data_IF_968979385483
#
_entry.id   IF_968979385483
#
_cell.length_a   1.000
_cell.length_b   1.000
_cell.length_c   1.000
_cell.angle_alpha   90.00
_cell.angle_beta   90.00
_cell.angle_gamma   90.00
#
_symmetry.space_group_name_H-M   'P 1'
#
loop_
_entity.id
_entity.type
_entity.pdbx_description
1 polymer ?
#
# COMPACT_ATOMS: atom_id res chain seq x y z
N UNK A 1 -12.94 4.27 -0.38
CA UNK A 1 -13.76 3.54 0.02
C UNK A 1 -14.89 3.39 -0.69
N UNK A 2 -14.90 2.25 -1.66
CA UNK A 2 -15.74 1.39 -2.38
C UNK A 2 -16.58 0.57 -1.60
N UNK A 3 -17.81 0.98 -2.33
CA UNK A 3 -19.09 -0.28 -1.53
C UNK A 3 -18.88 -1.61 -2.29
N UNK A 4 -18.16 -1.92 -2.72
CA UNK A 4 -17.81 -3.17 -3.53
C UNK A 4 -16.08 -3.40 -4.00
N UNK A 5 -15.66 -3.95 -3.26
CA UNK A 5 -14.31 -4.38 -3.22
C UNK A 5 -14.27 -6.05 -3.58
N UNK A 6 -13.36 -6.27 -4.66
CA UNK A 6 -12.59 -7.84 -4.99
C UNK A 6 -11.40 -7.72 -3.78
N UNK A 7 -12.38 -9.27 -2.87
CA UNK A 7 -11.00 -9.64 -1.66
C UNK A 7 -10.74 -10.96 -2.14
N UNK A 8 -10.61 -11.06 -3.51
CA UNK A 8 -10.03 -12.56 -4.00
C UNK A 8 -8.86 -11.74 -4.96
N UNK A 9 -7.59 -11.29 -4.60
CA UNK A 9 -6.33 -11.19 -5.17
C UNK A 9 -5.66 -12.22 -6.16
N UNK A 10 -5.36 -11.89 -7.37
CA UNK A 10 -4.64 -12.62 -8.68
C UNK A 10 -3.72 -13.09 -7.61
N UNK A 11 -3.07 -14.82 -7.66
CA UNK A 11 -1.96 -15.00 -7.26
C UNK A 11 -0.72 -14.65 -7.13
N UNK A 12 -0.03 -13.86 -8.17
CA UNK A 12 0.84 -12.71 -8.03
C UNK A 12 0.91 -11.87 -7.67
N UNK A 13 -0.42 -11.70 -6.65
CA UNK A 13 -0.57 -10.00 -5.57
C UNK A 13 0.57 -10.05 -4.70
N UNK A 14 1.11 -9.27 -4.61
CA UNK A 14 1.94 -8.42 -3.50
C UNK A 14 1.23 -7.52 -2.49
N UNK A 15 1.68 -7.92 -0.96
CA UNK A 15 1.14 -6.63 0.13
C UNK A 15 2.39 -6.65 0.94
N UNK A 16 2.42 -4.93 1.13
CA UNK A 16 3.22 -4.21 1.83
C UNK A 16 2.84 -3.20 2.72
N UNK A 17 3.49 -2.82 3.96
CA UNK A 17 2.98 -1.91 5.13
C UNK A 17 3.81 -0.85 4.53
N UNK A 18 3.16 0.59 4.38
CA UNK A 18 3.95 1.59 4.21
C UNK A 18 3.89 2.46 5.63
N UNK A 19 5.28 3.24 5.84
CA UNK A 19 5.08 3.85 7.03
C UNK A 19 5.64 5.21 6.76
N UNK A 20 4.55 6.52 6.75
CA UNK A 20 4.72 7.23 6.74
C UNK A 20 5.22 8.20 8.16
N UNK A 21 6.45 9.35 7.96
CA UNK A 21 6.86 9.58 9.37
C UNK A 21 5.40 11.10 9.52
N UNK A 22 4.88 11.72 8.82
CA UNK A 22 4.00 12.60 9.08
C UNK A 22 2.70 12.54 8.16
N UNK A 23 1.54 13.00 8.76
CA UNK A 23 0.34 12.84 8.30
C UNK A 23 0.25 13.65 7.13
N UNK A 24 0.82 14.48 6.98
CA UNK A 24 1.24 15.87 5.54
C UNK A 24 1.13 14.72 4.49
N UNK A 25 2.00 14.06 4.39
CA UNK A 25 3.06 13.19 3.26
C UNK A 25 1.76 12.12 2.71
N UNK A 26 0.98 11.40 3.71
CA UNK A 26 -0.54 10.49 2.66
C UNK A 26 -1.58 11.68 2.48
N UNK A 27 -1.65 12.88 3.25
CA UNK A 27 -2.68 13.73 2.35
C UNK A 27 -2.41 14.22 1.11
N UNK A 28 -1.08 14.51 0.69
CA UNK A 28 -0.35 15.05 -0.51
C UNK A 28 -0.16 13.53 -1.13
N UNK A 29 -0.01 12.58 -0.89
CA UNK A 29 -0.16 11.27 -1.52
C UNK A 29 -1.68 11.05 -1.93
N UNK A 30 -2.53 11.24 -1.07
CA UNK A 30 -4.06 11.24 -1.71
C UNK A 30 -4.52 12.07 -2.71
N UNK A 31 -3.91 13.40 -2.75
CA UNK A 31 -3.77 14.42 -3.66
C UNK A 31 -3.55 14.37 -4.71
N UNK A 32 -2.46 13.78 -4.77
CA UNK A 32 -1.49 13.79 -6.03
C UNK A 32 -1.31 12.66 -6.73
N UNK A 33 -1.63 11.78 -6.06
CA UNK A 33 -1.35 9.60 -6.50
C UNK A 33 -0.67 9.23 -7.13
N UNK A 34 0.51 10.01 -5.93
CA UNK A 34 2.21 9.70 -6.07
C UNK A 34 2.49 9.15 -4.35
N UNK A 35 3.37 8.20 -4.03
CA UNK A 35 4.34 8.33 -3.29
C UNK A 35 5.59 8.27 -3.29
N UNK A 36 6.46 8.44 -2.01
CA UNK A 36 7.87 7.84 -2.40
C UNK A 36 8.35 7.15 -0.78
N UNK A 37 9.13 6.66 -0.76
CA UNK A 37 9.77 6.11 0.80
C UNK A 37 11.18 6.48 0.57
N UNK A 38 12.22 6.34 1.47
CA UNK A 38 13.76 5.90 1.43
C UNK A 38 14.16 4.72 0.35
N UNK A 39 15.51 5.38 0.14
CA UNK A 39 16.14 5.19 -1.25
C UNK A 39 16.25 3.38 -1.49
N UNK A 40 16.13 2.72 -0.17
CA UNK A 40 16.42 1.20 0.08
C UNK A 40 14.74 0.90 -0.34
N UNK A 41 13.75 1.90 0.54
CA UNK A 41 12.35 1.09 0.30
C UNK A 41 11.87 1.52 -1.10
N UNK A 42 12.02 2.32 -1.76
CA UNK A 42 12.04 2.74 -2.72
C UNK A 42 12.65 1.44 -4.20
N UNK A 43 14.08 1.09 -3.70
CA UNK A 43 14.68 -0.20 -4.19
C UNK A 43 13.77 -1.49 -3.90
N UNK A 44 13.14 -1.59 -2.73
CA UNK A 44 12.51 -2.92 -2.87
C UNK A 44 11.18 -2.53 -3.49
N UNK A 45 10.33 -1.49 -3.26
CA UNK A 45 8.94 -1.35 -4.20
C UNK A 45 9.20 -1.54 -5.44
N UNK A 46 10.06 -1.14 -5.97
CA UNK A 46 10.13 -1.21 -7.79
C UNK A 46 10.42 -2.73 -8.10
N UNK A 47 11.46 -3.33 -7.29
CA UNK A 47 11.72 -4.60 -7.18
C UNK A 47 10.71 -5.64 -7.42
N UNK A 48 9.25 -5.19 -5.98
CA UNK A 48 8.59 -6.33 -5.87
C UNK A 48 7.49 -5.94 -6.95
N UNK A 49 7.19 -4.32 -7.44
CA UNK A 49 6.49 -4.04 -8.27
C UNK A 49 6.52 -5.07 -9.80
N UNK A 50 7.90 -4.51 -10.08
CA UNK A 50 8.60 -5.60 -11.81
C UNK A 50 8.51 -6.90 -11.07
N UNK A 51 8.69 -7.85 -10.24
CA UNK A 51 8.26 -9.18 -9.91
C UNK A 51 6.78 -9.16 -10.33
N UNK A 52 6.20 -8.36 -9.51
CA UNK A 52 4.61 -8.68 -9.40
C UNK A 52 3.68 -8.42 -11.09
N UNK A 53 4.71 -7.56 -11.78
CA UNK A 53 4.22 -7.62 -13.07
C UNK A 53 4.73 -8.63 -13.93
N UNK A 54 5.69 -9.28 -13.83
CA UNK A 54 5.90 -10.30 -14.65
C UNK A 54 5.76 -11.80 -14.26
N UNK A 55 5.05 -12.10 -12.55
CA UNK A 55 4.47 -13.08 -12.27
C UNK A 55 2.87 -12.82 -12.96
N UNK A 56 2.28 -12.08 -13.04
CA UNK A 56 0.96 -11.38 -13.65
C UNK A 56 0.86 -11.68 -14.94
N UNK A 57 1.70 -11.46 -15.72
CA UNK A 57 2.30 -11.46 -17.20
C UNK A 57 2.16 -13.20 -17.59
N UNK A 58 2.86 -13.91 -16.42
CA UNK A 58 2.70 -15.21 -17.20
C UNK A 58 1.20 -15.99 -16.63
N UNK A 59 0.97 -15.44 -15.29
CA UNK A 59 -0.58 -15.87 -14.88
C UNK A 59 -1.44 -15.96 -16.34
N UNK A 60 -1.45 -14.74 -17.08
CA UNK A 60 -2.16 -14.67 -18.40
C UNK A 60 -1.57 -15.35 -19.39
N UNK A 61 -0.45 -15.35 -19.81
CA UNK A 61 0.19 -16.55 -20.72
C UNK A 61 -0.57 -17.71 -20.85
N UNK A 62 -0.64 -18.29 -19.63
CA UNK A 62 -1.03 -19.47 -18.88
C UNK A 62 -2.35 -19.98 -19.40
N UNK A 63 -3.29 -18.84 -19.37
CA UNK A 63 -4.59 -18.95 -19.66
C UNK A 63 -5.42 -19.03 -18.52
N UNK A 64 -4.52 -18.90 -17.16
CA UNK A 64 -4.68 -19.49 -16.30
C UNK A 64 -5.84 -18.29 -14.97
N UNK A 65 -5.88 -16.78 -15.78
CA UNK A 65 -6.84 -15.72 -15.14
C UNK A 65 -7.41 -15.42 -16.11
N UNK A 66 -8.57 -14.44 -16.26
CA UNK A 66 -8.95 -13.45 -16.91
C UNK A 66 -8.52 -11.99 -17.09
N UNK A 67 -8.27 -11.85 -18.24
CA UNK A 67 -7.24 -10.26 -18.43
C UNK A 67 -8.46 -9.16 -17.60
N UNK A 68 -8.13 -8.61 -16.60
CA UNK A 68 -9.03 -7.95 -15.63
C UNK A 68 -8.97 -6.30 -16.50
N UNK A 69 -10.27 -6.12 -16.81
CA UNK A 69 -10.60 -5.03 -17.65
C UNK A 69 -10.69 -3.98 -16.82
N UNK A 70 -9.22 -2.91 -17.13
CA UNK A 70 -9.05 -1.80 -16.62
C UNK A 70 -7.92 -1.30 -17.12
N UNK A 71 -7.49 -0.08 -16.59
CA UNK A 71 -6.33 0.58 -16.40
C UNK A 71 -5.49 0.45 -15.72
N UNK A 72 -5.64 -0.48 -14.81
CA UNK A 72 -4.46 -1.22 -14.01
C UNK A 72 -3.78 -2.03 -14.22
N UNK A 73 -2.19 -2.53 -14.04
CA UNK A 73 -1.76 -3.11 -14.42
C UNK A 73 -1.89 -4.82 -13.98
N UNK A 74 -1.66 -5.77 -14.63
CA UNK A 74 -2.14 -6.71 -14.58
C UNK A 74 -1.55 -7.69 -12.95
N UNK A 75 -0.32 -7.14 -12.36
CA UNK A 75 0.14 -7.25 -11.36
C UNK A 75 -0.66 -6.31 -10.12
N UNK A 76 -1.25 -6.42 -9.12
CA UNK A 76 -1.51 -5.82 -8.38
C UNK A 76 -0.20 -6.04 -7.08
N UNK A 77 0.03 -4.77 -6.17
CA UNK A 77 0.52 -4.47 -5.26
C UNK A 77 -0.11 -3.66 -4.54
N UNK A 78 -0.56 -4.14 -3.17
CA UNK A 78 -1.23 -3.36 -2.23
C UNK A 78 -0.20 -2.96 -1.17
N UNK A 79 -0.65 -1.62 -0.37
CA UNK A 79 0.16 -1.08 0.36
C UNK A 79 -0.71 -0.51 1.12
N UNK A 80 -0.55 -0.80 2.52
CA UNK A 80 -1.33 -0.49 3.72
C UNK A 80 -0.33 0.39 4.36
N UNK A 81 -0.96 1.90 4.22
CA UNK A 81 -0.40 3.27 4.58
C UNK A 81 -0.56 3.54 6.18
N UNK A 82 0.25 3.76 7.26
CA UNK A 82 -0.12 4.05 8.17
C UNK A 82 1.00 4.98 9.16
N UNK A 83 1.04 6.23 9.62
CA UNK A 83 1.59 7.16 10.50
C UNK A 83 2.40 6.69 11.39
N UNK A 84 3.51 7.16 11.65
CA UNK A 84 4.67 6.21 13.27
C UNK A 84 3.99 7.05 13.92
N UNK A 85 3.45 5.99 14.92
CA UNK A 85 2.67 6.87 16.31
C UNK A 85 1.38 7.14 16.40
N UNK A 86 0.61 6.80 15.15
CA UNK A 86 -0.42 7.12 15.66
C UNK A 86 -1.88 6.03 16.04
N UNK A 87 -0.90 4.95 16.25
CA UNK A 87 -1.69 4.06 16.76
C UNK A 87 -2.81 3.24 15.71
N UNK A 88 -2.53 3.67 14.73
CA UNK A 88 -3.85 3.12 12.89
C UNK A 88 -2.90 2.91 12.14
N UNK A 89 -3.93 2.24 11.28
CA UNK A 89 -3.74 2.08 9.68
C UNK A 89 -4.62 3.48 9.61
N UNK A 90 -4.28 3.97 8.02
CA UNK A 90 -5.62 5.31 7.84
C UNK A 90 -5.09 5.08 6.19
N UNK A 91 -4.96 4.33 5.70
CA UNK A 91 -5.40 3.84 3.96
C UNK A 91 -4.56 2.83 3.40
N UNK A 92 -5.33 2.20 2.11
CA UNK A 92 -5.08 1.18 1.37
C UNK A 92 -4.65 1.90 0.35
N UNK A 93 -4.01 1.60 -0.84
CA UNK A 93 -3.67 1.76 -1.80
C UNK A 93 -2.88 0.64 -3.04
N UNK A 94 -3.20 0.69 -4.19
CA UNK A 94 -2.08 -0.15 -5.34
C UNK A 94 -1.23 0.96 -5.57
N UNK A 95 -0.48 0.16 -5.76
CA UNK A 95 1.40 1.01 -6.85
C UNK A 95 0.54 0.67 -7.97
N UNK A 96 1.16 1.51 -9.03
CA UNK A 96 0.52 1.70 -10.22
C UNK A 96 1.44 1.85 -11.41
N UNK A 97 2.81 2.49 -10.86
CA UNK A 97 3.77 2.12 -11.60
C UNK A 97 5.27 1.95 -10.95
N UNK A 98 6.17 1.44 -11.87
CA UNK A 98 7.53 1.18 -10.94
C UNK A 98 8.17 2.67 -10.86
N UNK A 99 9.10 2.84 -9.73
CA UNK A 99 9.51 3.95 -9.47
C UNK A 99 10.33 4.64 -10.22
N UNK A 100 10.00 5.94 -10.26
CA UNK A 100 10.93 6.80 -11.45
C UNK A 100 11.94 7.28 -10.13
N UNK A 101 13.54 6.91 -10.21
CA UNK A 101 14.66 7.34 -9.39
C UNK A 101 15.50 8.40 -9.69
N UNK A 102 15.14 8.90 -11.11
CA UNK A 102 15.43 10.01 -12.00
C UNK A 102 14.91 11.45 -11.27
N UNK A 103 13.50 11.37 -10.84
CA UNK A 103 12.83 12.48 -10.73
C UNK A 103 12.78 12.82 -9.36
N UNK A 104 12.51 13.66 -8.28
CA UNK A 104 11.89 14.32 -7.45
C UNK A 104 10.92 14.97 -7.17
N UNK A 105 10.02 14.99 -6.72
CA UNK A 105 8.62 15.81 -6.28
C UNK A 105 8.50 16.64 -5.54
N UNK A 106 8.03 17.92 -5.77
CA UNK A 106 8.44 18.99 -4.50
C UNK A 106 6.71 18.72 -3.52
N UNK A 107 6.18 18.00 -3.81
CA UNK A 107 4.88 17.99 -3.24
C UNK A 107 4.94 17.56 -1.71
N UNK A 108 6.26 17.18 -1.54
CA UNK A 108 6.51 16.41 -0.26
C UNK A 108 6.79 17.63 1.56
N UNK A 109 6.29 17.35 2.48
CA UNK A 109 6.33 18.27 3.43
C UNK A 109 7.26 18.48 3.76
N UNK A 110 8.63 17.41 3.71
CA UNK A 110 9.98 18.10 3.46
C UNK A 110 10.72 17.87 2.41
N UNK A 111 10.42 18.75 1.98
CA UNK A 111 11.48 19.67 0.57
C UNK A 111 13.24 18.96 0.30
N UNK A 112 12.84 18.64 -0.24
CA UNK A 112 14.30 17.34 -0.82
C UNK A 112 15.18 16.04 0.10
N UNK A 113 13.88 16.07 0.86
CA UNK A 113 14.20 14.84 1.68
C UNK A 113 13.92 13.73 0.80
N UNK A 114 12.99 13.30 0.14
CA UNK A 114 12.70 12.18 -0.97
C UNK A 114 12.58 12.10 -1.81
N UNK A 115 13.73 11.25 -2.38
CA UNK A 115 13.94 11.32 -4.07
C UNK A 115 13.45 10.03 -4.76
N UNK A 116 13.50 10.10 -6.09
CA UNK A 116 12.66 9.05 -6.71
C UNK A 116 10.59 9.37 -5.94
N UNK A 117 9.83 8.69 -7.14
CA UNK A 117 8.55 8.48 -6.99
C UNK A 117 7.77 7.64 -7.71
N UNK A 118 6.74 7.59 -7.27
CA UNK A 118 5.91 6.02 -7.70
C UNK A 118 4.47 7.14 -8.28
N UNK A 119 3.75 6.01 -8.85
CA UNK A 119 2.39 6.09 -8.85
C UNK A 119 1.39 5.60 -7.88
N UNK A 120 0.17 6.13 -6.90
CA UNK A 120 -0.35 5.47 -6.68
C UNK A 120 -1.76 5.45 -6.52
N UNK A 121 -2.95 4.52 -6.70
CA UNK A 121 -3.95 5.07 -6.06
C UNK A 121 -4.68 4.09 -5.02
N UNK A 122 -5.12 5.06 -4.59
CA UNK A 122 -5.53 5.34 -2.71
C UNK A 122 -7.03 4.11 -2.97
N UNK A 123 -7.49 3.10 -2.33
CA UNK A 123 -8.45 2.25 -2.96
C UNK A 123 -9.42 2.72 -1.56
N UNK A 124 -9.10 2.94 -0.05
CA UNK A 124 -9.42 3.06 1.05
C UNK A 124 -8.64 4.31 1.84
N UNK A 125 -9.44 4.92 2.01
CA UNK A 125 -8.83 6.04 3.41
C UNK A 125 -9.97 6.44 4.12
N UNK A 126 -9.50 5.49 5.02
CA UNK A 126 -10.35 5.64 6.89
C UNK A 126 -9.22 4.65 7.77
N UNK A 127 -9.90 5.16 9.00
CA UNK A 127 -8.92 4.61 10.04
C UNK A 127 -9.64 3.34 10.57
N UNK A 128 -8.34 2.66 10.80
CA UNK A 128 -8.57 1.31 11.39
C UNK A 128 -7.49 1.06 12.54
N UNK A 129 -8.22 0.77 13.91
CA UNK A 129 -7.12 1.04 15.34
C UNK A 129 -6.64 -0.52 15.05
N UNK A 130 -5.13 0.04 15.95
CA UNK A 130 -3.97 -1.28 16.15
C UNK A 130 -4.50 -2.32 16.22
N UNK A 131 -5.42 -2.49 17.20
CA UNK A 131 -6.05 -3.38 18.01
C UNK A 131 -7.21 -4.40 16.95
N UNK A 132 -7.95 -3.85 16.05
CA UNK A 132 -8.52 -4.23 14.96
C UNK A 132 -7.45 -5.23 14.15
N UNK A 133 -5.96 -5.21 14.30
CA UNK A 133 -5.04 -5.80 13.16
C UNK A 133 -4.00 -6.29 14.21
N UNK A 134 -3.73 -6.19 15.52
CA UNK A 134 -2.44 -6.49 16.15
C UNK A 134 -2.36 -8.21 15.88
N UNK A 135 -3.32 -9.00 15.77
CA UNK A 135 -3.76 -10.69 16.01
C UNK A 135 -2.67 -11.10 14.54
N UNK A 136 -2.76 -10.35 13.61
CA UNK A 136 -2.08 -10.99 12.28
C UNK A 136 -0.93 -10.62 12.54
N UNK A 137 -0.30 -11.80 12.71
CA UNK A 137 1.13 -11.97 12.96
C UNK A 137 1.99 -12.37 11.67
N UNK A 138 3.52 -11.79 11.80
CA UNK A 138 4.32 -12.30 10.18
C UNK A 138 4.63 -13.18 10.52
N UNK A 139 4.80 -14.26 9.78
CA UNK A 139 5.32 -15.86 9.99
C UNK A 139 6.31 -15.95 9.14
N UNK A 140 6.55 -14.84 7.69
CA UNK A 140 7.44 -14.46 7.12
C UNK A 140 8.87 -14.10 8.05
N UNK A 141 8.63 -13.86 9.14
CA UNK A 141 9.94 -13.52 10.34
C UNK A 141 10.15 -13.98 11.56
N UNK A 142 11.21 -14.36 12.12
CA UNK A 142 11.59 -15.23 13.23
C UNK A 142 11.13 -14.22 14.00
N UNK A 143 10.84 -13.22 14.33
CA UNK A 143 10.03 -12.37 15.27
C UNK A 143 8.69 -12.62 15.71
N UNK A 144 7.85 -13.23 14.82
CA UNK A 144 6.46 -13.38 15.07
C UNK A 144 6.03 -12.15 15.62
N UNK A 145 6.47 -11.27 15.00
CA UNK A 145 5.74 -9.78 15.01
C UNK A 145 4.54 -9.78 14.88
N UNK A 146 3.42 -8.82 15.34
CA UNK A 146 2.06 -7.95 14.87
C UNK A 146 2.45 -7.51 13.56
N UNK A 147 1.72 -7.37 12.56
CA UNK A 147 1.30 -6.48 11.34
C UNK A 147 1.44 -4.54 11.66
N UNK A 148 1.27 -4.91 12.80
CA UNK A 148 0.94 -3.25 13.48
C UNK A 148 2.22 -2.90 14.31
N UNK A 149 3.42 -3.60 13.91
CA UNK A 149 4.99 -3.22 14.53
C UNK A 149 5.75 -3.62 13.28
N UNK A 150 5.19 -3.66 11.85
CA UNK A 150 6.13 -3.58 11.11
C UNK A 150 6.87 -2.22 10.53
N UNK A 151 7.80 -2.72 9.81
CA UNK A 151 8.50 -0.93 9.67
C UNK A 151 8.40 -0.85 8.41
N UNK A 152 8.84 0.16 7.62
CA UNK A 152 8.13 0.54 6.01
C UNK A 152 8.74 -0.51 5.30
N UNK A 153 7.93 -0.49 4.51
CA UNK A 153 8.43 -1.43 3.19
C UNK A 153 8.42 -2.93 3.65
N UNK A 154 7.75 -3.47 4.81
CA UNK A 154 7.75 -4.83 5.28
C UNK A 154 6.73 -5.34 3.89
N UNK A 155 7.76 -6.34 3.40
CA UNK A 155 6.11 -7.41 2.64
C UNK A 155 5.91 -7.97 4.06
N UNK A 156 4.32 -8.65 3.74
CA UNK A 156 3.50 -9.70 4.20
C UNK A 156 3.28 -10.83 3.22
N UNK A 157 3.45 -11.76 4.45
CA UNK A 157 3.00 -12.95 3.73
C UNK A 157 0.90 -13.06 2.80
N UNK A 158 0.93 -14.20 2.08
CA UNK A 158 -0.24 -14.12 1.18
C UNK A 158 -1.56 -14.04 1.92
N UNK A 159 -1.57 -14.93 2.75
CA UNK A 159 -2.96 -14.92 3.89
C UNK A 159 -3.19 -13.82 4.84
N UNK A 160 -1.87 -12.85 5.84
CA UNK A 160 -1.75 -11.83 6.13
C UNK A 160 -2.17 -11.02 5.35
N UNK A 161 -1.79 -10.51 4.25
CA UNK A 161 -2.44 -10.02 3.22
C UNK A 161 -3.78 -9.55 2.57
N UNK A 162 -4.42 -11.00 2.40
CA UNK A 162 -5.55 -11.37 2.26
C UNK A 162 -6.86 -10.85 3.31
N UNK A 163 -6.18 -11.50 4.66
CA UNK A 163 -6.34 -10.75 5.92
C UNK A 163 -6.60 -9.14 6.05
N UNK A 164 -5.61 -8.13 5.98
CA UNK A 164 -5.87 -7.17 5.71
C UNK A 164 -6.72 -6.54 4.73
N UNK A 165 -6.98 -7.37 3.51
CA UNK A 165 -7.68 -6.66 2.53
C UNK A 165 -9.52 -6.66 2.94
N UNK A 166 -9.79 -8.16 4.05
CA UNK A 166 -10.90 -8.43 4.60
C UNK A 166 -11.25 -7.60 5.50
N UNK A 167 -10.39 -6.65 6.36
CA UNK A 167 -10.48 -5.55 7.29
C UNK A 167 -10.38 -4.79 6.99
N UNK A 168 -9.66 -4.39 5.98
CA UNK A 168 -10.25 -2.63 5.41
C UNK A 168 -11.27 -2.90 4.99
N UNK A 169 -11.72 -3.74 3.67
CA UNK A 169 -13.28 -3.75 3.18
C UNK A 169 -14.29 -3.50 4.42
N UNK A 170 -14.32 -4.68 5.02
CA UNK A 170 -15.57 -4.64 6.18
C UNK A 170 -15.13 -3.44 7.35
N UNK A 171 -14.44 -3.06 8.08
CA UNK A 171 -14.63 -1.95 9.14
C UNK A 171 -15.14 -0.74 8.67
N UNK A 172 -15.97 -0.72 9.50
CA UNK A 172 -16.86 0.60 9.60
C UNK A 172 -16.14 2.11 10.54
N UNK A 173 -15.52 2.29 9.59
CA UNK A 173 -14.38 4.02 10.16
C UNK A 173 -15.09 4.30 10.66
N UNK A 174 -15.07 5.70 11.14
CA UNK A 174 -15.63 6.69 11.80
C UNK A 174 -15.35 7.91 11.52
N UNK A 175 -14.28 7.45 11.28
CA UNK A 175 -12.93 9.16 11.00
C UNK A 175 -11.68 8.28 9.73
N UNK A 176 -11.62 9.20 8.97
CA UNK A 176 -10.78 9.59 8.07
C UNK A 176 -10.19 10.73 7.62
N UNK A 177 -8.90 10.38 6.99
CA UNK A 177 -7.63 11.51 6.54
C UNK A 177 -8.96 12.57 6.54
N UNK A 178 -10.00 11.77 5.36
CA UNK A 178 -10.31 12.47 4.32
C UNK A 178 -11.03 13.44 5.16
N UNK A 179 -11.79 13.91 6.44
CA UNK A 179 -12.03 14.57 7.36
C UNK A 179 -11.03 15.80 7.54
N UNK A 180 -10.23 16.44 7.28
CA UNK A 180 -9.16 17.22 7.51
C UNK A 180 -8.56 17.50 6.44
N UNK A 181 -9.36 17.21 4.81
CA UNK A 181 -8.46 17.55 3.55
C UNK A 181 -8.21 19.22 3.32
N UNK A 182 -9.41 19.87 4.15
CA UNK A 182 -9.36 21.10 3.78
C UNK A 182 -8.33 22.01 4.12
N UNK A 183 -7.36 21.18 5.54
CA UNK A 183 -6.65 21.99 5.84
C UNK A 183 -5.13 21.87 5.06
N UNK A 184 -4.88 21.04 4.34
CA UNK A 184 -3.91 20.38 3.11
C UNK A 184 -4.14 20.97 1.67
#
# INVERSE_FOLDING_TARGET
NPDHFELSPRPSARFLVIKSFTEDDVHRSIRHGIWASTDKGNQRLDRVFKECQEAAKAETDSGTSEVAAGDVPPGHVYLFFSVNGSGQFCGMALMTSSVDFETSSSVWAQEGKWKGHFKVKHIFVKDIPNRELRHIKLENSVENKSVTQSRDTQELGRSQGEEMLRIFYGYPSRTSLLHDMDFY
#
